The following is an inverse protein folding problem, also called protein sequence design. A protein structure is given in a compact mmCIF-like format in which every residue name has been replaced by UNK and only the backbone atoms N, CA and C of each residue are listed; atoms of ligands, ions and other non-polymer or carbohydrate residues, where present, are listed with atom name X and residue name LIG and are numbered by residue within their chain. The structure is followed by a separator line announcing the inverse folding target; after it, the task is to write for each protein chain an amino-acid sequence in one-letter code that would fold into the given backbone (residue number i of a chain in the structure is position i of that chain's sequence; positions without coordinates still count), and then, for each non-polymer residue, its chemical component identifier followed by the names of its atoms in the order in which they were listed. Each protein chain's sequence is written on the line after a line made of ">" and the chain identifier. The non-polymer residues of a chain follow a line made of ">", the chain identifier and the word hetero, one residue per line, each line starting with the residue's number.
data_IF_449351551778
#
_entry.id   IF_449351551778
#
_cell.length_a   1.000
_cell.length_b   1.000
_cell.length_c   1.000
_cell.angle_alpha   90.00
_cell.angle_beta   90.00
_cell.angle_gamma   90.00
#
_symmetry.space_group_name_H-M   'P 1'
#
loop_
_entity.id
_entity.type
_entity.pdbx_description
1 polymer ?
#
# COMPACT_ATOMS: atom_id res chain seq x y z
N UNK A 1 -23.41 5.77 9.84
CA UNK A 1 -22.03 5.17 9.24
C UNK A 1 -22.23 5.24 7.62
N UNK A 2 -20.94 4.98 6.57
CA UNK A 2 -21.60 4.41 5.69
C UNK A 2 -20.64 3.58 5.38
N UNK A 3 -20.91 2.83 4.27
CA UNK A 3 -20.86 1.56 3.99
C UNK A 3 -19.40 1.94 2.32
N UNK A 4 -18.04 1.58 2.84
CA UNK A 4 -17.41 1.54 1.08
C UNK A 4 -17.23 0.74 0.81
N UNK A 5 -17.60 0.32 -0.28
CA UNK A 5 -16.30 -0.76 -1.15
C UNK A 5 -14.88 -0.23 -1.35
N UNK A 6 -14.32 -1.17 -1.48
CA UNK A 6 -13.06 -1.47 -1.71
C UNK A 6 -12.20 -0.25 -2.34
N UNK A 7 -12.74 0.79 -3.82
CA UNK A 7 -12.29 1.72 -4.11
C UNK A 7 -13.06 2.98 -4.00
N UNK A 8 -13.42 3.29 -2.94
CA UNK A 8 -14.03 4.66 -2.48
C UNK A 8 -13.01 5.33 -1.21
N UNK A 9 -11.38 5.65 -1.61
CA UNK A 9 -10.17 5.94 -0.97
C UNK A 9 -10.69 7.53 -1.13
N UNK A 10 -11.16 7.86 -1.80
CA UNK A 10 -11.98 9.61 -1.66
C UNK A 10 -12.37 9.95 0.14
N UNK A 11 -13.34 9.09 0.26
CA UNK A 11 -14.25 9.62 1.32
C UNK A 11 -13.50 9.16 2.47
N UNK A 12 -12.44 8.19 2.74
CA UNK A 12 -11.82 7.93 3.58
C UNK A 12 -10.77 9.20 4.35
N UNK A 13 -10.25 9.72 3.18
CA UNK A 13 -9.23 10.83 3.49
C UNK A 13 -9.74 12.36 4.09
N UNK A 14 -11.44 12.16 3.47
CA UNK A 14 -12.55 12.93 4.88
C UNK A 14 -12.36 12.64 5.77
N UNK A 15 -12.31 11.62 6.38
CA UNK A 15 -12.23 11.22 7.99
C UNK A 15 -11.25 11.25 8.57
N UNK A 16 -9.65 11.38 7.46
CA UNK A 16 -8.35 11.02 8.41
C UNK A 16 -8.48 12.64 9.30
N UNK A 17 -8.48 13.84 8.77
CA UNK A 17 -8.40 14.94 9.68
C UNK A 17 -9.38 14.82 11.24
N UNK A 18 -10.68 14.25 11.10
CA UNK A 18 -11.57 14.05 12.16
C UNK A 18 -10.80 12.95 13.11
N UNK A 19 -10.12 11.76 13.06
CA UNK A 19 -9.78 11.20 13.52
C UNK A 19 -8.47 11.37 14.02
N UNK A 20 -7.33 12.21 13.49
CA UNK A 20 -6.08 13.39 14.06
C UNK A 20 -6.41 13.62 15.29
N UNK A 21 -7.78 14.39 14.37
CA UNK A 21 -8.04 15.69 16.24
C UNK A 21 -8.19 14.76 17.49
N UNK A 22 -8.76 14.02 17.25
CA UNK A 22 -8.93 13.15 18.45
C UNK A 22 -8.79 11.90 18.28
N UNK A 23 -7.94 11.16 18.01
CA UNK A 23 -7.32 9.67 18.26
C UNK A 23 -8.03 8.51 19.35
N UNK A 24 -8.09 9.25 20.42
CA UNK A 24 -8.77 8.90 21.84
C UNK A 24 -9.86 8.66 21.67
N UNK A 25 -10.94 9.24 20.86
CA UNK A 25 -12.12 8.57 20.94
C UNK A 25 -12.71 7.83 19.48
N UNK A 26 -11.56 7.57 18.83
CA UNK A 26 -11.68 6.91 17.65
C UNK A 26 -11.47 5.09 18.00
N UNK A 27 -12.22 4.06 17.62
CA UNK A 27 -11.87 2.83 17.38
C UNK A 27 -11.55 2.25 15.90
N UNK A 28 -10.80 1.41 15.79
CA UNK A 28 -10.41 0.40 14.62
C UNK A 28 -11.18 -1.22 15.22
N UNK A 29 -12.17 -1.58 14.36
CA UNK A 29 -12.54 -2.81 14.29
C UNK A 29 -11.95 -3.19 12.84
N UNK A 30 -11.02 -4.84 13.48
CA UNK A 30 -11.31 -5.48 12.09
C UNK A 30 -12.59 -7.37 12.34
N UNK A 31 -13.16 -7.37 11.76
CA UNK A 31 -13.98 -8.29 11.70
C UNK A 31 -13.64 -9.68 10.47
N UNK A 32 -12.75 -10.42 10.87
CA UNK A 32 -12.37 -11.83 10.43
C UNK A 32 -13.63 -12.81 9.60
N UNK A 33 -14.04 -13.13 8.54
CA UNK A 33 -15.20 -13.99 8.61
C UNK A 33 -14.59 -15.21 8.60
N UNK A 34 -14.88 -16.45 9.22
CA UNK A 34 -14.07 -17.63 9.51
C UNK A 34 -14.94 -18.91 8.76
N UNK A 35 -15.81 -18.35 7.81
CA UNK A 35 -16.23 -19.42 7.35
C UNK A 35 -17.29 -19.31 6.14
N UNK A 36 -17.80 -20.09 5.43
CA UNK A 36 -19.58 -19.90 4.81
C UNK A 36 -20.40 -19.85 5.38
N UNK A 37 -20.52 -18.49 5.46
CA UNK A 37 -22.45 -18.49 6.61
C UNK A 37 -23.57 -17.93 5.70
N UNK A 38 -23.50 -18.50 4.73
CA UNK A 38 -24.84 -18.52 3.67
C UNK A 38 -25.06 -16.57 3.31
N UNK A 39 -24.07 -16.16 4.38
CA UNK A 39 -24.62 -14.58 4.10
C UNK A 39 -23.47 -13.67 3.03
N UNK A 40 -23.64 -12.80 1.89
CA UNK A 40 -22.44 -12.32 1.23
C UNK A 40 -22.38 -11.40 2.36
N UNK A 41 -20.79 -10.80 2.12
CA UNK A 41 -19.89 -10.17 3.46
C UNK A 41 -20.71 -8.39 2.84
N UNK A 42 -21.16 -8.34 1.64
CA UNK A 42 -22.30 -6.83 2.41
C UNK A 42 -23.40 -7.17 2.81
N UNK A 43 -24.21 -7.93 2.99
CA UNK A 43 -25.00 -8.24 4.38
C UNK A 43 -24.26 -8.19 5.56
N UNK A 44 -23.44 -8.59 5.55
CA UNK A 44 -22.42 -8.88 7.04
C UNK A 44 -22.61 -7.22 7.55
N UNK A 45 -21.77 -6.40 6.71
CA UNK A 45 -21.33 -5.32 6.52
C UNK A 45 -22.76 -3.81 6.98
N UNK A 46 -23.62 -4.23 6.46
CA UNK A 46 -24.82 -3.84 6.96
C UNK A 46 -25.37 -4.00 7.97
N UNK A 47 -25.07 -5.53 8.79
CA UNK A 47 -25.55 -5.33 10.18
C UNK A 47 -24.52 -5.00 10.87
N UNK A 48 -23.26 -4.84 10.86
CA UNK A 48 -22.10 -4.12 11.85
C UNK A 48 -22.91 -2.72 11.58
N UNK A 49 -22.92 -2.39 10.46
CA UNK A 49 -23.54 -0.82 10.01
C UNK A 49 -24.58 -0.09 10.90
N UNK A 50 -25.86 -0.99 11.45
CA UNK A 50 -26.87 -0.98 12.15
C UNK A 50 -26.48 -1.42 13.65
N UNK A 51 -25.28 -1.92 14.14
CA UNK A 51 -24.69 -1.77 15.60
C UNK A 51 -24.34 -0.51 16.12
N UNK A 52 -23.67 0.49 14.81
CA UNK A 52 -23.25 1.40 15.20
C UNK A 52 -24.12 2.59 14.93
N UNK A 53 -25.13 2.37 14.58
CA UNK A 53 -25.97 3.20 14.04
C UNK A 53 -25.92 4.78 15.59
N UNK A 54 -26.53 5.21 14.98
CA UNK A 54 -26.00 7.00 15.41
C UNK A 54 -24.85 7.42 15.88
N UNK A 55 -23.56 6.45 15.21
CA UNK A 55 -22.20 7.23 15.48
C UNK A 55 -21.65 7.07 13.98
N UNK A 56 -20.71 8.19 14.56
CA UNK A 56 -19.70 8.77 13.17
C UNK A 56 -18.66 7.71 13.00
N UNK A 57 -18.81 7.35 11.64
CA UNK A 57 -17.87 6.70 11.46
C UNK A 57 -18.24 5.51 9.85
N UNK A 58 -17.20 5.08 9.35
CA UNK A 58 -17.34 4.50 7.86
C UNK A 58 -16.39 2.85 8.03
N UNK A 59 -17.86 1.87 7.20
CA UNK A 59 -17.29 0.24 7.13
C UNK A 59 -16.61 0.10 5.97
N UNK A 60 -15.45 -0.51 5.54
CA UNK A 60 -14.54 -1.04 4.43
C UNK A 60 -14.60 -2.03 4.39
N UNK A 61 -15.06 -2.92 3.50
CA UNK A 61 -14.99 -4.50 2.93
C UNK A 61 -13.53 -4.19 2.22
N UNK A 62 -12.86 -5.33 2.99
CA UNK A 62 -11.45 -5.28 2.63
C UNK A 62 -10.92 -6.18 1.67
N UNK A 63 -12.09 -7.73 1.67
CA UNK A 63 -12.10 -8.80 0.89
C UNK A 63 -13.67 -9.49 1.17
N UNK A 64 -13.78 -11.04 0.93
CA UNK A 64 -15.08 -11.36 1.01
C UNK A 64 -14.93 -12.26 2.52
N UNK A 65 -13.75 -11.98 3.07
CA UNK A 65 -13.22 -12.72 4.20
C UNK A 65 -13.12 -11.89 5.46
N UNK A 66 -12.98 -10.58 5.35
CA UNK A 66 -12.74 -9.36 5.92
C UNK A 66 -13.34 -7.71 5.81
N UNK A 67 -14.16 -7.43 6.90
CA UNK A 67 -14.74 -5.93 7.13
C UNK A 67 -13.88 -5.11 8.20
N UNK A 68 -13.18 -3.90 7.79
CA UNK A 68 -12.60 -3.11 8.74
C UNK A 68 -13.60 -1.89 8.73
N UNK A 69 -13.60 -1.65 10.46
CA UNK A 69 -14.74 -0.23 10.47
C UNK A 69 -14.04 0.57 11.34
N UNK A 70 -14.07 1.86 11.01
CA UNK A 70 -13.68 2.55 11.72
C UNK A 70 -14.33 3.92 12.26
N UNK A 71 -14.80 3.92 13.50
CA UNK A 71 -16.10 4.63 14.27
C UNK A 71 -15.29 5.57 15.52
N UNK A 72 -15.87 6.18 15.68
CA UNK A 72 -16.12 7.13 16.84
C UNK A 72 -17.14 6.68 18.22
N UNK A 73 -16.06 6.12 18.84
CA UNK A 73 -16.93 5.75 20.26
C UNK A 73 -16.72 6.37 21.38
N UNK A 74 -15.84 7.20 21.33
CA UNK A 74 -15.48 8.43 22.49
C UNK A 74 -14.83 7.76 23.25
N UNK A 75 -14.09 8.39 24.18
CA UNK A 75 -12.41 8.03 24.95
C UNK A 75 -12.55 6.69 26.03
N UNK A 76 -13.82 6.93 26.43
CA UNK A 76 -14.06 6.06 27.50
C UNK A 76 -14.49 4.73 27.07
N UNK A 77 -14.82 4.21 25.58
CA UNK A 77 -14.81 2.76 24.76
C UNK A 77 -13.58 2.14 24.64
N UNK A 78 -13.84 0.91 25.94
CA UNK A 78 -13.03 0.05 26.00
C UNK A 78 -13.07 -0.85 24.52
N UNK A 79 -11.61 -0.88 24.00
CA UNK A 79 -11.96 -1.71 22.41
C UNK A 79 -12.13 -3.40 22.81
N UNK A 80 -11.38 -4.00 24.10
CA UNK A 80 -11.40 -5.41 24.11
C UNK A 80 -13.16 -5.33 24.14
N UNK A 81 -13.69 -5.09 25.04
CA UNK A 81 -15.11 -5.15 25.54
C UNK A 81 -16.29 -4.87 23.68
N UNK A 82 -15.39 -4.01 23.29
CA UNK A 82 -16.28 -3.29 21.71
C UNK A 82 -16.44 -4.58 20.75
N UNK A 83 -15.07 -5.64 20.72
CA UNK A 83 -14.75 -6.62 19.84
C UNK A 83 -15.76 -7.89 20.56
N UNK A 84 -15.50 -7.71 21.79
CA UNK A 84 -16.31 -9.15 22.09
C UNK A 84 -17.41 -8.97 22.33
N UNK A 85 -17.89 -7.85 22.12
CA UNK A 85 -19.72 -7.46 21.79
C UNK A 85 -20.31 -7.49 20.70
N UNK A 86 -19.42 -6.94 19.59
CA UNK A 86 -19.60 -7.98 17.83
C UNK A 86 -19.51 -9.46 17.94
N UNK A 87 -18.57 -9.93 18.13
CA UNK A 87 -18.87 -11.08 18.48
C UNK A 87 -20.26 -12.22 19.27
N UNK A 88 -20.16 -11.81 20.24
CA UNK A 88 -21.39 -12.20 20.99
C UNK A 88 -22.45 -11.74 20.17
N UNK A 89 -22.91 -10.68 19.52
CA UNK A 89 -23.97 -9.83 18.96
C UNK A 89 -24.23 -10.96 17.81
N UNK A 90 -23.27 -11.79 16.83
CA UNK A 90 -23.16 -11.90 15.55
C UNK A 90 -22.47 -13.21 15.49
N UNK A 91 -23.23 -14.11 16.38
CA UNK A 91 -22.67 -15.77 16.35
C UNK A 91 -23.53 -16.38 14.84
N UNK A 92 -24.35 -16.26 14.48
CA UNK A 92 -24.89 -16.64 13.67
C UNK A 92 -23.91 -16.40 12.17
N UNK A 93 -23.20 -15.57 12.11
CA UNK A 93 -21.89 -15.12 10.83
C UNK A 93 -21.11 -15.38 10.66
N UNK A 94 -20.68 -16.20 11.72
CA UNK A 94 -19.52 -16.86 11.72
C UNK A 94 -17.66 -16.17 12.01
N UNK A 95 -18.00 -14.43 12.24
CA UNK A 95 -17.34 -13.86 12.75
C UNK A 95 -15.96 -13.40 13.92
N UNK A 96 -15.06 -13.61 13.49
CA UNK A 96 -14.29 -12.63 14.85
C UNK A 96 -14.10 -11.36 14.62
N UNK A 97 -14.37 -10.59 15.62
CA UNK A 97 -13.99 -9.12 15.88
C UNK A 97 -13.11 -8.88 16.69
N UNK A 98 -12.01 -8.28 16.37
CA UNK A 98 -10.64 -7.56 17.29
C UNK A 98 -11.15 -5.84 16.73
N UNK A 99 -11.19 -5.18 18.11
CA UNK A 99 -10.90 -3.37 17.94
C UNK A 99 -9.93 -3.19 18.98
N UNK A 100 -9.61 -2.27 18.26
CA UNK A 100 -8.18 -1.33 19.23
C UNK A 100 -8.45 -0.27 19.03
N UNK A 101 -7.76 0.74 19.62
CA UNK A 101 -7.36 2.28 19.82
C UNK A 101 -6.55 2.42 18.65
N UNK A 102 -6.95 3.49 17.65
CA UNK A 102 -6.61 4.16 16.96
C UNK A 102 -4.98 4.49 16.93
N UNK A 103 -3.81 4.41 16.11
CA UNK A 103 -2.45 5.32 16.97
C UNK A 103 -2.43 5.96 15.51
N UNK A 104 -1.61 7.04 15.16
CA UNK A 104 -1.39 7.70 14.01
C UNK A 104 -0.53 6.45 13.05
N UNK A 105 0.13 5.50 13.65
CA UNK A 105 0.18 4.87 12.80
C UNK A 105 -0.75 3.84 11.92
N UNK A 106 -1.45 3.06 13.37
CA UNK A 106 -2.69 2.26 12.62
C UNK A 106 -3.28 2.85 11.39
N UNK A 107 -3.57 4.59 11.81
CA UNK A 107 -4.58 5.28 10.83
C UNK A 107 -3.67 4.99 9.12
N UNK A 108 -2.57 5.91 9.66
CA UNK A 108 -1.42 5.08 8.39
C UNK A 108 -1.69 3.70 7.35
N UNK A 109 -1.43 2.65 8.38
CA UNK A 109 -1.75 1.49 7.58
C UNK A 109 -2.92 1.01 7.03
N UNK A 110 -3.96 1.91 7.59
CA UNK A 110 -5.63 1.67 6.79
C UNK A 110 -5.23 2.23 5.62
N UNK A 111 -4.77 3.60 5.84
CA UNK A 111 -4.57 4.32 4.17
C UNK A 111 -3.52 3.58 3.38
N UNK A 112 -2.46 2.90 3.62
CA UNK A 112 -1.83 1.73 2.66
C UNK A 112 -2.86 0.63 2.00
N UNK A 113 -3.33 0.14 3.17
CA UNK A 113 -4.24 -0.83 2.52
C UNK A 113 -5.40 -0.28 2.14
N UNK A 114 -6.10 0.65 2.43
CA UNK A 114 -7.19 1.08 1.14
C UNK A 114 -6.37 1.65 0.07
N UNK A 115 -5.13 1.97 -0.35
CA UNK A 115 -4.72 2.04 -1.54
C UNK A 115 -4.54 0.71 -2.30
N UNK A 116 -3.91 -0.17 -2.05
CA UNK A 116 -4.06 -0.91 -2.55
C UNK A 116 -5.32 -1.68 -2.65
N UNK A 117 -6.40 -1.55 -2.12
CA UNK A 117 -7.54 -2.14 -2.78
C UNK A 117 -8.59 -1.49 -3.17
N UNK A 118 -8.28 -0.05 -3.70
CA UNK A 118 -8.98 0.39 -4.71
C UNK A 118 -8.51 1.42 -5.86
N UNK A 119 -7.13 0.48 -5.85
CA UNK A 119 -6.52 0.93 -7.32
C UNK A 119 -7.26 0.00 -8.49
N UNK A 120 -7.70 0.71 -9.04
CA UNK A 120 -8.26 -0.09 -10.97
C UNK A 120 -6.69 -0.80 -11.43
N UNK A 121 -6.75 -1.90 -11.32
CA UNK A 121 -5.90 -2.66 -12.21
C UNK A 121 -4.87 -1.14 -12.85
N UNK A 122 -3.74 -1.52 -12.50
CA UNK A 122 -2.28 0.03 -13.17
C UNK A 122 -2.31 -0.03 -14.24
N UNK A 123 -2.87 -1.41 -15.17
CA UNK A 123 -3.19 -1.06 -16.52
C UNK A 123 -3.59 -0.56 -17.36
N UNK A 124 -5.07 -0.39 -16.65
CA UNK A 124 -6.25 0.31 -17.26
C UNK A 124 -5.79 1.91 -17.06
N UNK A 125 -5.46 2.00 -15.41
CA UNK A 125 -4.96 3.40 -15.36
C UNK A 125 -4.25 4.48 -16.33
N UNK A 126 -2.99 3.22 -16.33
CA UNK A 126 -1.81 3.92 -17.55
C UNK A 126 -2.53 3.67 -19.28
N UNK A 127 -3.11 3.03 -19.64
CA UNK A 127 -4.07 3.11 -20.96
C UNK A 127 -3.88 4.16 -21.80
N UNK A 128 -2.52 4.11 -22.05
CA UNK A 128 -2.54 5.39 -23.41
C UNK A 128 -0.71 6.22 -23.16
N UNK A 129 -0.62 5.40 -22.03
CA UNK A 129 1.07 6.13 -21.85
C UNK A 129 2.14 5.25 -22.80
N UNK A 130 2.86 6.07 -23.52
CA UNK A 130 3.92 5.39 -24.29
C UNK A 130 5.32 4.84 -23.46
N UNK A 131 5.44 5.67 -22.55
CA UNK A 131 6.53 5.35 -21.65
C UNK A 131 6.50 4.08 -21.14
N UNK A 132 4.73 3.46 -20.30
CA UNK A 132 4.40 2.48 -19.65
C UNK A 132 4.39 1.51 -20.60
N UNK A 133 4.01 1.84 -22.05
CA UNK A 133 3.78 0.61 -22.94
C UNK A 133 4.84 0.12 -23.39
N UNK A 134 6.15 1.31 -23.47
CA UNK A 134 7.51 0.66 -23.73
C UNK A 134 7.85 -0.09 -23.08
N UNK A 135 7.74 -0.38 -21.67
CA UNK A 135 7.99 -0.87 -20.55
C UNK A 135 7.31 -2.25 -20.93
N UNK A 136 6.34 -2.21 -20.68
CA UNK A 136 5.48 -3.45 -20.82
C UNK A 136 5.63 -4.39 -22.24
N UNK A 137 6.42 -3.75 -23.51
CA UNK A 137 6.63 -4.53 -24.45
C UNK A 137 8.05 -4.86 -24.52
N UNK A 138 8.57 -4.78 -23.06
CA UNK A 138 10.49 -5.65 -23.07
C UNK A 138 9.94 -7.31 -22.81
N UNK A 139 11.50 -7.58 -23.04
CA UNK A 139 11.10 -9.24 -22.52
C UNK A 139 11.57 -9.76 -21.21
N UNK A 140 12.21 -8.95 -20.91
CA UNK A 140 12.98 -8.98 -19.36
C UNK A 140 12.79 -7.54 -18.55
N UNK A 141 12.79 -7.82 -17.35
CA UNK A 141 12.20 -6.47 -16.69
C UNK A 141 13.08 -5.53 -16.31
N UNK A 142 13.47 -4.53 -16.26
CA UNK A 142 14.56 -3.61 -15.94
C UNK A 142 14.44 -2.90 -14.45
N UNK A 143 15.69 -2.66 -13.37
CA UNK A 143 15.35 -2.53 -12.08
C UNK A 143 16.63 -1.53 -12.09
N UNK A 144 16.40 -0.39 -11.65
CA UNK A 144 17.33 0.88 -10.64
C UNK A 144 17.09 0.92 -9.73
N UNK A 145 18.35 0.78 -9.06
CA UNK A 145 18.62 0.41 -7.54
C UNK A 145 19.46 1.72 -7.03
N UNK A 146 18.93 2.68 -6.85
CA UNK A 146 19.64 3.69 -5.73
C UNK A 146 19.99 3.91 -4.65
N UNK A 147 20.97 3.66 -3.83
CA UNK A 147 21.54 3.42 -2.94
C UNK A 147 23.06 3.59 -2.63
N UNK A 148 23.47 4.64 -1.48
CA UNK A 148 24.50 4.85 -1.50
C UNK A 148 25.25 3.85 -0.63
N UNK A 149 24.41 3.00 0.22
CA UNK A 149 25.24 1.65 0.64
C UNK A 149 25.54 0.55 0.11
N UNK A 150 26.57 0.25 0.05
CA UNK A 150 27.10 -1.26 -1.19
C UNK A 150 26.23 -2.41 -0.46
N UNK A 151 26.26 -2.11 0.54
CA UNK A 151 25.39 -3.39 1.37
C UNK A 151 24.12 -3.96 0.86
N UNK A 152 23.33 -2.76 0.86
CA UNK A 152 22.21 -2.36 0.68
C UNK A 152 21.48 -2.82 -1.06
N UNK A 153 22.48 -2.08 -1.80
CA UNK A 153 22.56 -2.62 -3.15
C UNK A 153 22.44 -4.42 -3.48
N UNK A 154 23.48 -4.74 -2.56
CA UNK A 154 23.86 -5.98 -2.84
C UNK A 154 22.57 -6.86 -2.24
N UNK A 155 22.29 -6.69 -1.09
CA UNK A 155 20.68 -7.28 -0.59
C UNK A 155 19.71 -7.11 -1.43
N UNK A 156 19.30 -5.59 -2.18
CA UNK A 156 18.54 -5.65 -3.50
C UNK A 156 18.69 -6.79 -4.64
N UNK A 157 20.03 -6.26 -4.81
CA UNK A 157 20.33 -7.75 -6.00
C UNK A 157 20.24 -8.92 -5.73
N UNK A 158 20.88 -9.62 -4.68
CA UNK A 158 20.44 -10.68 -4.49
C UNK A 158 18.68 -11.28 -4.44
N UNK A 159 17.88 -10.35 -3.96
CA UNK A 159 16.76 -10.64 -3.88
C UNK A 159 16.02 -10.76 -5.47
N UNK A 160 16.90 -10.17 -6.15
CA UNK A 160 16.04 -9.85 -7.81
C UNK A 160 16.56 -10.55 -8.54
N UNK A 161 17.87 -11.74 -8.09
CA UNK A 161 18.72 -12.15 -8.94
C UNK A 161 17.92 -13.12 -9.83
N UNK A 162 18.62 -13.31 -11.36
CA UNK A 162 17.52 -13.86 -12.27
C UNK A 162 16.88 -13.48 -12.82
N UNK A 163 15.56 -12.29 -12.05
CA UNK A 163 14.75 -12.42 -12.67
C UNK A 163 14.62 -10.59 -13.56
N UNK A 164 16.14 -9.73 -13.37
CA UNK A 164 15.54 -8.55 -13.84
C UNK A 164 17.16 -8.05 -14.75
N UNK A 165 17.44 -7.19 -15.43
CA UNK A 165 17.99 -6.48 -15.34
C UNK A 165 18.67 -5.81 -14.87
N UNK A 166 19.52 -5.50 -13.55
CA UNK A 166 19.97 -4.67 -12.30
C UNK A 166 20.81 -3.50 -13.14
N UNK A 167 20.44 -1.85 -12.76
CA UNK A 167 21.25 -0.83 -12.71
C UNK A 167 21.69 -0.35 -11.45
N UNK A 168 22.68 0.07 -11.24
CA UNK A 168 23.22 0.54 -9.53
C UNK A 168 23.45 2.06 -10.08
N UNK A 169 22.97 2.80 -8.86
CA UNK A 169 23.85 3.80 -8.62
C UNK A 169 23.63 4.20 -7.18
N UNK A 170 25.23 4.77 -6.73
CA UNK A 170 25.27 5.26 -5.64
C UNK A 170 25.13 7.21 -5.27
N UNK A 171 24.72 7.59 -6.57
CA UNK A 171 24.93 9.06 -6.13
C UNK A 171 23.15 9.61 -7.00
N UNK A 172 22.75 10.79 -6.16
CA UNK A 172 21.09 11.27 -6.58
C UNK A 172 21.44 11.88 -7.98
N UNK A 173 22.57 12.57 -8.40
CA UNK A 173 22.75 13.46 -9.54
C UNK A 173 22.95 12.43 -11.08
N UNK A 174 23.08 10.78 -10.78
CA UNK A 174 23.31 10.29 -12.06
C UNK A 174 21.75 9.13 -11.63
N UNK A 175 20.69 9.56 -10.65
CA UNK A 175 19.63 8.79 -11.04
C UNK A 175 18.52 9.16 -11.72
N UNK A 176 18.44 10.18 -11.95
CA UNK A 176 17.29 10.85 -13.50
C UNK A 176 18.16 10.92 -14.63
N UNK A 177 18.94 11.56 -14.74
CA UNK A 177 19.87 10.77 -15.94
C UNK A 177 19.51 8.93 -16.73
N UNK A 178 20.15 8.44 -15.88
CA UNK A 178 19.65 6.99 -15.80
C UNK A 178 18.24 6.16 -16.16
N UNK A 179 17.53 7.16 -15.22
CA UNK A 179 16.21 6.82 -15.25
C UNK A 179 15.60 7.03 -16.97
N UNK A 180 16.12 8.14 -17.51
CA UNK A 180 15.48 8.84 -18.75
C UNK A 180 16.60 7.51 -19.27
N UNK A 181 17.45 6.89 -19.66
CA UNK A 181 18.12 6.42 -20.06
C UNK A 181 17.74 5.00 -20.42
N UNK A 182 17.24 4.67 -19.29
CA UNK A 182 17.05 2.95 -19.20
C UNK A 182 15.60 2.63 -19.02
N UNK A 183 14.74 3.75 -18.88
CA UNK A 183 13.26 3.71 -18.29
C UNK A 183 13.08 2.31 -17.45
N UNK A 184 12.98 2.17 -16.23
CA UNK A 184 13.28 1.23 -15.62
C UNK A 184 11.67 0.50 -15.38
N UNK A 185 11.16 -0.43 -15.08
CA UNK A 185 10.39 -0.89 -14.48
C UNK A 185 9.45 -0.63 -12.78
N UNK A 186 11.36 -1.10 -12.38
CA UNK A 186 10.94 -0.41 -10.41
C UNK A 186 12.15 0.42 -10.49
N UNK A 187 12.16 1.37 -9.87
CA UNK A 187 13.31 1.91 -8.56
C UNK A 187 13.13 1.99 -7.29
N UNK A 188 14.39 1.10 -7.01
CA UNK A 188 14.67 1.35 -5.07
C UNK A 188 15.47 2.81 -5.23
N UNK A 189 14.83 3.51 -4.52
CA UNK A 189 15.04 4.60 -4.49
C UNK A 189 15.29 5.29 -2.94
N UNK A 190 16.65 5.52 -2.08
CA UNK A 190 16.84 5.63 -0.82
C UNK A 190 16.94 7.66 -0.78
N UNK A 191 16.74 7.68 0.59
CA UNK A 191 16.14 9.12 0.62
C UNK A 191 17.24 9.91 0.78
N UNK A 192 18.67 9.42 1.01
CA UNK A 192 19.69 9.27 1.63
C UNK A 192 20.50 9.43 1.30
N UNK A 193 20.70 10.38 -0.24
CA UNK A 193 22.46 9.72 -0.93
C UNK A 193 23.39 10.97 -0.95
N UNK A 194 24.47 11.05 -1.57
CA UNK A 194 25.57 11.92 -1.67
C UNK A 194 24.75 13.10 -2.83
N UNK A 195 25.05 14.25 -2.56
CA UNK A 195 24.76 15.38 -3.14
C UNK A 195 23.58 15.73 -4.07
N UNK A 196 22.39 14.90 -3.36
CA UNK A 196 21.09 15.20 -3.93
C UNK A 196 19.74 14.23 -2.57
N UNK A 197 18.64 14.92 -2.22
CA UNK A 197 17.83 14.32 -1.52
C UNK A 197 16.94 13.55 -2.70
N UNK A 198 16.99 12.16 -2.60
CA UNK A 198 15.86 11.10 -3.36
C UNK A 198 14.39 11.21 -3.47
N UNK A 199 13.83 12.36 -2.66
CA UNK A 199 12.57 12.58 -2.65
C UNK A 199 12.47 13.84 -3.69
N UNK A 200 13.60 14.50 -4.02
CA UNK A 200 13.99 15.66 -5.11
C UNK A 200 13.91 14.83 -6.56
N UNK A 201 14.78 13.52 -6.71
CA UNK A 201 14.85 12.98 -7.80
C UNK A 201 13.27 11.97 -7.88
N UNK A 202 12.81 11.38 -6.70
CA UNK A 202 11.38 11.17 -7.25
C UNK A 202 10.50 11.90 -7.76
N UNK A 203 10.38 13.93 -7.49
CA UNK A 203 9.78 14.63 -8.22
C UNK A 203 9.87 14.87 -9.46
N UNK A 204 11.23 14.76 -9.65
CA UNK A 204 11.68 14.84 -11.01
C UNK A 204 10.94 13.76 -12.22
N UNK A 205 11.54 12.58 -11.71
CA UNK A 205 11.17 11.03 -12.54
C UNK A 205 9.48 10.91 -12.64
N UNK A 206 9.26 11.43 -11.34
CA UNK A 206 7.31 11.49 -11.89
C UNK A 206 6.38 12.60 -12.60
N UNK A 207 7.12 13.78 -12.82
CA UNK A 207 6.88 15.21 -13.64
C UNK A 207 7.10 14.78 -15.30
N UNK A 208 8.40 13.78 -14.92
CA UNK A 208 8.99 13.29 -16.45
C UNK A 208 7.88 12.04 -17.01
N UNK A 209 7.68 11.07 -15.81
CA UNK A 209 6.55 9.95 -16.19
C UNK A 209 5.78 9.76 -14.91
N UNK A 210 4.56 9.93 -15.18
CA UNK A 210 3.78 9.84 -14.05
C UNK A 210 3.35 8.74 -14.05
N UNK A 211 3.81 7.20 -14.43
CA UNK A 211 3.49 5.82 -14.96
C UNK A 211 4.84 5.15 -13.96
N UNK A 212 6.14 5.82 -13.71
CA UNK A 212 7.20 5.72 -12.60
C UNK A 212 6.62 4.73 -11.72
N UNK A 213 7.11 3.35 -11.47
CA UNK A 213 6.78 2.70 -10.05
C UNK A 213 8.31 2.67 -9.80
N UNK A 214 7.43 3.56 -8.46
CA UNK A 214 9.29 4.05 -7.21
C UNK A 214 9.36 3.65 -6.00
N UNK A 215 9.86 2.86 -5.52
CA UNK A 215 9.90 2.30 -4.01
C UNK A 215 10.75 2.88 -3.23
N UNK A 216 10.42 3.63 -2.17
CA UNK A 216 11.54 4.89 -1.23
C UNK A 216 12.14 3.48 -0.56
N UNK A 217 13.61 3.86 -0.02
CA UNK A 217 14.21 3.29 1.02
C UNK A 217 14.44 4.47 2.16
N UNK A 218 14.93 3.53 3.30
CA UNK A 218 15.17 4.61 4.55
C UNK A 218 15.45 4.09 5.42
N UNK A 219 16.56 4.44 6.33
CA UNK A 219 17.42 3.94 7.42
C UNK A 219 16.41 4.95 8.45
N UNK A 220 15.54 5.63 8.29
CA UNK A 220 14.67 6.66 9.97
C UNK A 220 13.68 5.78 9.80
N UNK A 221 13.19 5.51 10.87
CA UNK A 221 12.29 4.48 11.44
C UNK A 221 11.34 5.56 12.02
N UNK A 222 11.08 7.29 11.79
CA UNK A 222 10.74 7.88 12.09
C UNK A 222 9.74 8.14 10.58
N UNK A 223 8.32 7.93 11.01
CA UNK A 223 6.81 8.58 10.28
C UNK A 223 7.04 9.72 9.91
N UNK A 224 7.86 10.79 9.64
CA UNK A 224 7.86 11.94 9.29
C UNK A 224 8.14 11.61 7.87
N UNK A 225 8.99 11.38 7.30
CA UNK A 225 9.63 10.84 5.47
C UNK A 225 8.44 9.86 5.42
N UNK A 226 7.82 8.91 6.00
CA UNK A 226 7.07 7.98 5.16
C UNK A 226 5.57 8.87 4.92
N UNK A 227 5.67 9.56 5.26
CA UNK A 227 3.86 10.25 5.45
C UNK A 227 4.46 11.59 4.78
N UNK A 228 5.64 11.89 3.67
CA UNK A 228 5.64 12.91 3.07
C UNK A 228 5.65 11.67 1.59
N UNK A 229 6.05 10.94 1.85
CA UNK A 229 6.24 9.90 0.54
C UNK A 229 5.29 9.51 -0.31
N UNK A 230 3.84 9.69 0.50
CA UNK A 230 2.77 9.09 -0.36
C UNK A 230 1.83 10.17 -0.76
N UNK A 231 2.15 11.53 -0.46
CA UNK A 231 1.91 12.95 -0.98
C UNK A 231 2.59 13.28 -2.45
N UNK A 232 4.03 12.55 -2.74
CA UNK A 232 4.90 12.63 -3.54
C UNK A 232 4.66 11.24 -4.76
N UNK A 233 3.69 10.57 -5.05
CA UNK A 233 3.28 9.38 -5.68
C UNK A 233 4.34 8.46 -5.68
N UNK A 234 5.25 8.13 -5.02
CA UNK A 234 5.94 6.39 -4.55
C UNK A 234 4.65 5.73 -3.98
N UNK A 235 5.31 4.38 -4.87
CA UNK A 235 4.39 3.41 -5.00
C UNK A 235 4.48 2.43 -3.63
N UNK A 236 5.65 2.92 -2.67
CA UNK A 236 5.76 1.96 -1.26
C UNK A 236 7.17 2.40 -0.49
N UNK A 237 7.31 1.80 0.12
CA UNK A 237 8.51 2.43 1.11
C UNK A 237 8.88 0.75 1.85
N UNK A 238 10.39 1.14 2.05
CA UNK A 238 10.81 -0.39 2.39
C UNK A 238 12.43 0.50 3.33
N UNK A 239 11.78 -0.09 4.88
CA UNK A 239 12.35 0.81 5.84
C UNK A 239 13.77 -0.73 5.96
N UNK A 240 14.96 0.41 5.78
CA UNK A 240 16.57 -0.48 6.19
C UNK A 240 16.26 -0.84 7.80
N UNK A 241 16.77 -2.26 7.57
CA UNK A 241 17.27 -3.12 6.71
C UNK A 241 15.15 -4.14 6.51
N UNK A 242 15.47 -4.04 5.04
CA UNK A 242 14.73 -4.99 4.32
C UNK A 242 14.70 -6.36 4.09
N UNK A 243 13.35 -7.09 4.10
CA UNK A 243 13.70 -8.60 3.98
C UNK A 243 13.62 -8.77 2.34
N UNK A 244 13.98 -10.05 1.69
CA UNK A 244 14.04 -10.55 0.45
C UNK A 244 12.44 -11.02 -0.19
N UNK A 245 11.97 -11.54 1.04
CA UNK A 245 10.26 -11.31 1.17
C UNK A 245 9.53 -9.74 0.19
N UNK A 246 9.70 -8.52 1.73
CA UNK A 246 9.38 -7.46 0.90
C UNK A 246 9.85 -6.87 -0.67
N UNK A 247 11.22 -7.14 -0.89
CA UNK A 247 11.64 -6.30 -1.93
C UNK A 247 10.68 -7.38 -3.10
N UNK A 248 10.25 -8.55 -2.92
CA UNK A 248 9.82 -9.37 -4.10
C UNK A 248 8.21 -9.04 -3.72
N UNK A 249 7.78 -8.61 -2.67
CA UNK A 249 6.47 -8.29 -2.86
C UNK A 249 5.98 -7.25 -3.61
N UNK A 250 7.12 -5.96 -3.78
CA UNK A 250 6.67 -5.03 -3.88
C UNK A 250 7.36 -4.60 -5.49
N UNK A 251 8.17 -5.62 -5.97
CA UNK A 251 8.71 -6.20 -7.47
C UNK A 251 7.75 -6.60 -8.11
N UNK A 252 7.22 -7.80 -7.34
CA UNK A 252 5.83 -8.55 -8.17
C UNK A 252 4.71 -7.72 -8.29
N UNK A 253 4.21 -6.63 -7.37
CA UNK A 253 3.06 -5.64 -7.31
C UNK A 253 3.42 -4.26 -8.99
N UNK A 254 4.50 -4.62 -9.05
CA UNK A 254 4.91 -3.79 -10.18
C UNK A 254 3.64 -4.09 -11.37
N UNK A 255 2.94 -3.11 -12.45
CA UNK A 255 2.13 -3.30 -13.18
C UNK A 255 2.95 -4.02 -14.76
N UNK A 256 3.93 -3.61 -15.07
CA UNK A 256 4.83 -4.50 -16.14
C UNK A 256 5.23 -5.72 -15.61
N UNK A 257 5.79 -5.60 -14.50
CA UNK A 257 5.85 -6.75 -14.24
C UNK A 257 5.05 -8.03 -14.04
N UNK A 258 4.02 -8.00 -13.14
CA UNK A 258 2.81 -8.60 -13.31
C UNK A 258 2.69 -8.89 -14.47
N UNK A 259 2.20 -8.24 -14.90
CA UNK A 259 1.67 -8.53 -16.76
C UNK A 259 2.79 -9.35 -17.21
N UNK A 260 4.10 -9.20 -17.85
CA UNK A 260 5.14 -10.71 -17.68
C UNK A 260 5.22 -11.47 -17.01
N UNK A 261 5.42 -11.84 -15.52
CA UNK A 261 4.79 -13.25 -15.14
C UNK A 261 3.84 -13.67 -15.44
N UNK A 262 2.76 -12.86 -15.63
CA UNK A 262 1.14 -13.62 -16.26
C UNK A 262 1.20 -14.28 -17.52
N UNK A 263 2.19 -13.45 -18.09
CA UNK A 263 2.34 -13.99 -20.23
C UNK A 263 3.16 -15.46 -19.67
N UNK A 264 4.27 -15.14 -19.11
CA UNK A 264 5.35 -16.64 -19.23
C UNK A 264 4.50 -17.65 -18.72
N UNK A 265 3.47 -17.74 -17.18
CA UNK A 265 2.65 -18.84 -16.97
C UNK A 265 2.06 -18.97 -17.77
N UNK A 266 1.69 -18.69 -18.80
CA UNK A 266 0.54 -18.78 -20.06
C UNK A 266 1.04 -19.81 -20.80
N UNK A 267 2.20 -19.44 -21.18
CA UNK A 267 3.22 -20.30 -22.23
C UNK A 267 3.79 -21.60 -21.95
N UNK A 268 4.38 -21.87 -20.66
CA UNK A 268 4.36 -22.58 -19.90
C UNK A 268 3.39 -24.22 -19.51
N UNK A 269 1.68 -23.78 -19.84
CA UNK A 269 0.94 -25.10 -19.85
C UNK A 269 0.39 -25.63 -21.50
#
# INVERSE_FOLDING_TARGET
>A
MEILKYYNQRRFLEFVPKVKDDLAAWRIVTVALTGHTGHNVMYIAKKITEMFSGREGIVFICNNQEILVLVNTGPESDPEQLGRKIGEKMPQYSCAAEAAGITPEGLFQIQIRLQDLGAEPATEQHAGSPLFNTRLNRKESVILIADDDMFMRSLLKKALDDRATIIEMGDANDVVTAYLDKLPDVVFLDIHMPHGSGMDVLGEILNYDETAYIIILSSDSIKDNVMNAKHTGAQGFLAKPFTQGKILDYFRKCPTVAARESKQAHVQK
#
